data_IF_849117494469
#
_entry.id   IF_849117494469
#
_cell.length_a   1.000
_cell.length_b   1.000
_cell.length_c   1.000
_cell.angle_alpha   90.00
_cell.angle_beta   90.00
_cell.angle_gamma   90.00
#
_symmetry.space_group_name_H-M   'P 1'
#
loop_
_entity.id
_entity.type
_entity.pdbx_description
1 polymer ?
#
# COMPACT_ATOMS: atom_id res chain seq x y z
N UNK A 1 29.17 -43.64 -2.64
CA UNK A 1 28.27 -42.81 -2.94
C UNK A 1 28.22 -41.21 -2.83
N UNK A 2 28.37 -40.36 -3.99
CA UNK A 2 28.28 -38.79 -3.85
C UNK A 2 27.37 -38.88 -3.54
N UNK A 3 27.41 -37.87 -2.21
CA UNK A 3 26.38 -36.74 -1.60
C UNK A 3 25.25 -36.50 -2.86
N UNK A 4 24.29 -36.38 -3.41
CA UNK A 4 23.67 -35.53 -4.03
C UNK A 4 23.06 -33.93 -3.06
N UNK A 5 23.49 -32.79 -3.96
CA UNK A 5 22.97 -31.59 -3.09
C UNK A 5 21.73 -31.91 -3.48
N UNK A 6 21.09 -31.16 -2.84
CA UNK A 6 19.54 -30.85 -2.93
C UNK A 6 18.83 -29.91 -4.62
N UNK A 7 18.77 -30.30 -5.37
CA UNK A 7 18.31 -29.41 -6.16
C UNK A 7 17.32 -28.55 -5.77
N UNK A 8 17.62 -27.01 -5.62
CA UNK A 8 17.31 -25.73 -5.67
C UNK A 8 15.81 -25.85 -6.78
N UNK A 9 14.97 -25.37 -6.32
CA UNK A 9 13.52 -25.70 -6.45
C UNK A 9 13.37 -23.92 -6.88
N UNK A 10 12.91 -23.80 -7.99
CA UNK A 10 12.77 -21.85 -8.13
C UNK A 10 11.43 -21.74 -8.72
N UNK A 11 10.62 -21.01 -8.49
CA UNK A 11 8.77 -20.33 -9.61
C UNK A 11 9.55 -19.84 -10.25
N UNK A 12 9.26 -19.27 -11.36
CA UNK A 12 9.66 -18.38 -12.51
C UNK A 12 8.42 -17.51 -12.54
N UNK A 13 8.44 -16.04 -12.46
CA UNK A 13 7.64 -14.68 -12.22
C UNK A 13 7.65 -14.20 -13.39
N UNK A 14 6.41 -14.39 -14.52
CA UNK A 14 6.82 -13.43 -15.91
C UNK A 14 5.27 -12.18 -15.74
N UNK A 15 5.55 -11.46 -16.24
CA UNK A 15 4.34 -10.56 -16.38
C UNK A 15 4.84 -9.67 -17.74
N UNK A 16 3.56 -10.31 -18.28
CA UNK A 16 3.60 -9.55 -19.77
C UNK A 16 3.01 -8.72 -19.88
N UNK A 17 4.35 -7.13 -19.77
CA UNK A 17 3.76 -5.93 -20.09
C UNK A 17 3.26 -5.68 -21.44
N UNK A 18 3.09 -6.41 -22.56
CA UNK A 18 2.79 -6.09 -23.61
C UNK A 18 0.94 -6.30 -24.33
N UNK A 19 0.43 -6.89 -23.18
CA UNK A 19 -1.35 -7.13 -22.74
C UNK A 19 -1.78 -6.92 -22.11
N UNK A 20 -2.43 -5.40 -21.94
CA UNK A 20 -3.86 -5.74 -21.08
C UNK A 20 -5.03 -6.51 -21.65
N UNK A 21 -4.57 -8.09 -21.04
CA UNK A 21 -5.84 -8.62 -21.17
C UNK A 21 -6.64 -8.05 -20.19
N UNK A 22 -7.65 -7.65 -20.03
CA UNK A 22 -9.34 -7.65 -20.27
C UNK A 22 -9.43 -8.94 -20.42
N UNK A 23 -9.62 -9.79 -19.74
CA UNK A 23 -10.76 -11.27 -19.75
C UNK A 23 -10.93 -11.53 -18.32
N UNK A 24 -12.05 -11.46 -17.98
CA UNK A 24 -13.34 -12.18 -17.20
C UNK A 24 -12.86 -12.21 -15.53
N UNK A 25 -13.07 -11.01 -15.03
CA UNK A 25 -13.69 -10.41 -13.68
C UNK A 25 -15.15 -9.91 -14.18
N UNK A 26 -15.79 -9.90 -13.27
CA UNK A 26 -17.32 -9.00 -13.62
C UNK A 26 -17.12 -7.78 -13.85
N UNK A 27 -17.46 -7.10 -14.86
CA UNK A 27 -16.88 -5.85 -15.61
C UNK A 27 -17.71 -4.95 -14.78
N UNK A 28 -16.74 -3.86 -14.47
CA UNK A 28 -16.60 -3.12 -14.20
C UNK A 28 -15.32 -2.26 -13.07
N UNK A 29 -14.58 -3.11 -12.60
CA UNK A 29 -13.07 -2.70 -11.88
C UNK A 29 -12.07 -3.22 -11.79
N UNK A 30 -10.79 -2.15 -12.85
CA UNK A 30 -9.67 -2.89 -12.80
C UNK A 30 -8.70 -2.06 -11.54
N UNK A 31 -8.11 -3.28 -10.97
CA UNK A 31 -7.17 -3.66 -9.33
C UNK A 31 -5.59 -3.48 -10.02
N UNK A 32 -5.20 -2.17 -11.05
CA UNK A 32 -4.07 -1.70 -10.73
C UNK A 32 -3.56 -0.88 -9.76
N UNK A 33 -3.43 -1.58 -8.10
CA UNK A 33 -3.31 -1.00 -6.97
C UNK A 33 -2.06 -1.26 -6.47
N UNK A 34 -0.71 -0.60 -6.37
CA UNK A 34 0.33 -0.10 -5.54
C UNK A 34 -0.13 0.19 -4.56
N UNK A 35 -0.10 -1.14 -3.55
CA UNK A 35 -0.17 -0.99 -1.87
C UNK A 35 1.03 -0.54 -1.09
N UNK A 36 1.24 0.34 -0.75
CA UNK A 36 2.46 0.73 0.06
C UNK A 36 2.13 0.54 1.80
N UNK A 37 2.58 -0.41 2.59
CA UNK A 37 2.09 -0.22 3.73
C UNK A 37 3.50 -0.49 4.30
N UNK A 38 4.10 0.47 5.21
CA UNK A 38 4.48 0.76 5.95
C UNK A 38 4.43 0.26 7.67
N UNK A 39 4.58 -1.18 7.75
CA UNK A 39 4.56 -2.06 8.94
C UNK A 39 5.88 -1.71 9.32
N UNK A 40 5.75 -0.98 10.67
CA UNK A 40 6.89 -0.49 11.70
C UNK A 40 6.87 -1.53 12.84
N UNK A 41 5.82 -2.01 12.84
CA UNK A 41 5.94 -3.39 14.04
C UNK A 41 5.41 -4.33 13.71
N UNK A 42 5.49 -5.70 12.96
CA UNK A 42 5.28 -6.96 12.64
C UNK A 42 5.89 -7.89 13.98
N UNK A 43 5.14 -7.99 15.13
CA UNK A 43 5.63 -8.91 16.06
C UNK A 43 5.23 -10.30 15.80
N UNK A 44 6.53 -10.58 15.32
CA UNK A 44 6.99 -12.10 15.63
C UNK A 44 5.90 -13.51 15.03
N UNK A 45 4.56 -13.82 14.76
CA UNK A 45 4.19 -14.59 14.75
C UNK A 45 3.79 -15.32 13.36
N UNK A 46 4.50 -14.77 12.11
CA UNK A 46 3.72 -15.26 10.80
C UNK A 46 5.15 -15.50 9.93
N UNK A 47 6.47 -15.35 10.28
CA UNK A 47 7.43 -14.74 9.65
C UNK A 47 8.72 -15.89 9.98
N UNK A 48 9.10 -16.96 9.08
CA UNK A 48 10.00 -17.64 9.46
C UNK A 48 11.05 -16.95 9.72
N UNK A 49 12.33 -17.76 10.56
CA UNK A 49 13.05 -17.54 11.55
C UNK A 49 13.73 -16.08 10.69
N UNK A 50 14.18 -16.09 9.16
CA UNK A 50 15.20 -15.09 8.49
C UNK A 50 14.45 -14.12 8.28
N UNK A 51 13.03 -13.98 8.15
CA UNK A 51 12.63 -12.74 7.74
C UNK A 51 12.53 -12.00 9.03
N UNK A 52 12.81 -12.48 10.29
CA UNK A 52 12.29 -11.30 11.41
C UNK A 52 13.25 -10.40 11.83
N UNK A 53 14.94 -10.33 11.06
CA UNK A 53 15.48 -9.00 11.49
C UNK A 53 15.89 -8.08 10.44
N UNK A 54 14.70 -7.56 9.53
CA UNK A 54 15.10 -6.62 8.39
C UNK A 54 14.06 -6.03 8.94
N UNK A 55 13.91 -4.94 8.34
CA UNK A 55 13.45 -3.47 7.61
C UNK A 55 12.52 -3.79 6.68
N UNK A 56 11.34 -3.97 6.82
CA UNK A 56 10.36 -4.36 5.80
C UNK A 56 9.48 -3.23 4.98
N UNK A 57 10.10 -3.00 3.86
CA UNK A 57 9.78 -2.07 2.69
C UNK A 57 8.54 -2.83 2.29
N UNK A 58 7.38 -3.57 3.11
CA UNK A 58 6.01 -4.02 2.55
C UNK A 58 5.75 -3.28 1.25
N UNK A 59 5.95 -3.21 0.20
CA UNK A 59 4.89 -3.27 -1.10
C UNK A 59 4.14 -4.50 -1.44
N UNK A 60 3.04 -4.38 -1.15
CA UNK A 60 1.54 -5.24 -1.35
C UNK A 60 1.72 -4.81 -3.06
N UNK A 61 2.49 -6.14 -3.80
CA UNK A 61 1.57 -5.92 -5.19
C UNK A 61 0.69 -7.26 -5.43
N UNK A 62 -0.30 -6.77 -5.64
CA UNK A 62 -1.10 -7.61 -6.28
C UNK A 62 -1.13 -7.50 -8.24
N UNK A 63 0.01 -8.55 -8.33
CA UNK A 63 0.12 -8.84 -9.65
C UNK A 63 -0.56 -9.80 -9.69
N UNK A 64 -1.50 -9.96 -10.65
CA UNK A 64 -1.61 -11.05 -11.91
C UNK A 64 -0.55 -11.30 -13.07
N UNK A 65 0.26 -12.24 -12.31
CA UNK A 65 1.41 -12.98 -13.06
C UNK A 65 1.04 -14.46 -13.09
N UNK A 66 0.67 -14.55 -14.26
CA UNK A 66 0.14 -15.57 -15.23
C UNK A 66 1.72 -16.21 -15.11
N UNK A 67 2.08 -17.51 -14.54
CA UNK A 67 3.28 -18.02 -14.56
C UNK A 67 3.10 -19.19 -14.55
N UNK A 68 2.82 -20.25 -15.54
CA UNK A 68 3.01 -21.38 -15.57
C UNK A 68 4.83 -22.00 -14.63
N UNK A 69 3.93 -22.82 -13.51
CA UNK A 69 4.76 -23.36 -13.01
C UNK A 69 5.19 -24.42 -13.75
N UNK A 70 6.38 -24.42 -14.23
CA UNK A 70 7.34 -25.30 -14.13
C UNK A 70 8.72 -25.64 -13.71
N UNK A 71 7.98 -27.28 -12.81
CA UNK A 71 9.31 -27.54 -12.13
C UNK A 71 10.11 -28.47 -13.07
N UNK A 72 10.73 -27.29 -13.65
CA UNK A 72 11.70 -28.31 -15.19
C UNK A 72 13.32 -28.06 -14.52
N UNK A 73 13.85 -29.18 -14.32
CA UNK A 73 15.06 -29.43 -14.42
C UNK A 73 16.28 -28.39 -15.01
N UNK A 74 17.06 -27.85 -14.54
CA UNK A 74 18.46 -27.63 -15.58
C UNK A 74 18.27 -26.84 -16.89
N UNK A 75 18.71 -25.79 -16.83
CA UNK A 75 18.87 -24.75 -18.00
C UNK A 75 20.14 -24.76 -18.73
N UNK A 76 19.71 -26.30 -19.85
CA UNK A 76 21.34 -26.35 -20.29
C UNK A 76 21.63 -24.75 -21.38
N UNK A 77 22.05 -24.11 -21.29
CA UNK A 77 22.70 -23.76 -22.20
C UNK A 77 22.57 -24.12 -23.65
N UNK A 78 21.93 -23.35 -24.68
CA UNK A 78 22.50 -23.62 -26.26
C UNK A 78 23.90 -22.90 -26.22
N UNK A 79 24.57 -23.90 -26.55
CA UNK A 79 25.76 -22.97 -26.98
C UNK A 79 26.09 -22.48 -28.62
N UNK A 80 26.10 -21.01 -28.97
CA UNK A 80 26.26 -20.31 -29.50
C UNK A 80 27.57 -19.44 -29.59
N UNK A 81 28.62 -19.82 -30.91
CA UNK A 81 29.46 -19.17 -30.67
C UNK A 81 29.68 -17.29 -29.97
N UNK A 82 31.04 -17.46 -29.55
CA UNK A 82 31.76 -16.42 -28.86
C UNK A 82 32.21 -15.42 -30.03
N UNK A 83 31.53 -14.05 -29.86
CA UNK A 83 32.47 -13.11 -30.58
C UNK A 83 33.76 -12.13 -29.44
N UNK A 84 34.73 -11.82 -30.12
CA UNK A 84 35.68 -11.57 -30.09
C UNK A 84 35.76 -10.34 -29.49
N UNK A 85 36.69 -9.92 -28.28
CA UNK A 85 36.89 -8.79 -27.23
C UNK A 85 37.16 -7.78 -27.93
N UNK A 86 35.82 -7.01 -28.15
CA UNK A 86 35.88 -5.05 -27.83
C UNK A 86 36.57 -4.57 -26.94
N UNK A 87 36.98 -3.45 -26.70
CA UNK A 87 37.70 -2.72 -25.52
C UNK A 87 36.13 -3.01 -24.58
N UNK A 88 36.35 -2.83 -23.28
CA UNK A 88 35.36 -3.14 -22.21
C UNK A 88 35.63 -1.49 -21.52
N UNK A 89 34.04 -1.10 -21.30
CA UNK A 89 34.32 0.41 -20.78
C UNK A 89 33.85 0.02 -18.87
N UNK A 90 34.86 0.18 -18.36
CA UNK A 90 35.42 0.08 -17.16
C UNK A 90 34.04 0.32 -16.22
N UNK A 91 33.21 -0.57 -16.04
CA UNK A 91 32.12 -1.04 -14.83
C UNK A 91 32.65 -0.97 -13.65
N UNK A 92 32.63 0.11 -12.07
CA UNK A 92 33.22 0.08 -11.23
C UNK A 92 32.95 -0.83 -10.59
N UNK A 93 33.00 -1.60 -9.51
CA UNK A 93 33.02 -3.01 -9.03
C UNK A 93 31.66 -2.49 -8.00
N UNK A 94 30.57 -3.47 -7.82
CA UNK A 94 29.74 -2.81 -6.69
C UNK A 94 30.28 -2.87 -5.20
N UNK A 95 30.30 -1.47 -4.64
CA UNK A 95 30.70 -1.33 -3.45
C UNK A 95 29.76 -1.95 -2.75
N UNK A 96 30.39 -3.27 -2.10
CA UNK A 96 29.82 -4.21 -0.70
C UNK A 96 29.68 -3.23 -0.02
N UNK A 97 28.31 -2.29 0.02
CA UNK A 97 27.92 -1.91 1.53
C UNK A 97 27.79 -3.03 2.40
N UNK A 98 28.62 -3.59 3.38
CA UNK A 98 28.19 -4.26 4.42
C UNK A 98 27.67 -3.15 5.56
N UNK A 99 26.38 -3.36 5.61
CA UNK A 99 25.44 -2.87 6.50
C UNK A 99 24.11 -2.23 6.12
N UNK A 100 23.82 -2.29 4.44
CA UNK A 100 22.71 -1.99 3.96
C UNK A 100 21.60 -2.98 4.39
N UNK A 101 20.78 -3.17 5.35
CA UNK A 101 19.30 -3.73 5.06
C UNK A 101 18.53 -4.70 3.78
N UNK A 102 18.76 -5.48 3.38
CA UNK A 102 17.92 -5.81 1.93
C UNK A 102 16.46 -4.96 1.71
N UNK A 103 16.58 -4.97 0.62
CA UNK A 103 14.84 -4.10 0.07
C UNK A 103 14.07 -5.43 -0.25
N UNK A 104 13.15 -5.78 0.67
CA UNK A 104 12.26 -6.69 0.09
C UNK A 104 11.24 -6.42 -0.50
N UNK A 105 10.67 -7.39 -1.39
CA UNK A 105 9.15 -7.30 -1.74
C UNK A 105 8.01 -8.32 -1.36
N UNK A 106 7.11 -7.87 -1.06
CA UNK A 106 5.94 -9.01 -0.90
C UNK A 106 4.97 -9.11 -2.03
N UNK A 107 4.76 -10.15 -2.70
CA UNK A 107 4.41 -10.24 -4.26
C UNK A 107 3.95 -10.91 -4.30
N UNK A 108 2.19 -11.12 -4.02
CA UNK A 108 1.17 -12.21 -4.23
C UNK A 108 1.01 -12.47 -5.97
N UNK A 109 1.12 -13.01 -6.38
CA UNK A 109 1.16 -14.06 -7.33
C UNK A 109 0.53 -15.42 -7.72
N UNK A 110 -0.25 -16.05 -8.74
CA UNK A 110 -0.97 -16.77 -9.11
C UNK A 110 -0.15 -18.26 -9.29
N UNK A 111 -0.34 -19.41 -8.63
CA UNK A 111 0.50 -20.25 -8.51
C UNK A 111 -0.40 -21.42 -9.09
N UNK A 112 -1.20 -21.49 -8.76
CA UNK A 112 -2.44 -22.57 -8.82
C UNK A 112 -3.50 -22.28 -9.84
N UNK A 113 -4.62 -22.80 -10.08
CA UNK A 113 -5.95 -21.95 -10.61
C UNK A 113 -6.50 -20.96 -10.76
N UNK A 114 -7.70 -20.73 -10.96
CA UNK A 114 -8.87 -19.34 -11.17
C UNK A 114 -9.07 -18.79 -9.72
N UNK A 115 -9.47 -17.61 -9.16
CA UNK A 115 -9.85 -17.64 -8.05
C UNK A 115 -9.06 -17.05 -7.07
N UNK A 116 -9.33 -16.94 -5.58
CA UNK A 116 -8.53 -16.36 -4.56
C UNK A 116 -7.66 -17.79 -3.96
N UNK A 117 -7.89 -18.81 -4.13
CA UNK A 117 -7.66 -19.88 -3.95
C UNK A 117 -6.14 -20.60 -4.63
N UNK A 118 -5.81 -19.79 -5.50
CA UNK A 118 -4.40 -20.16 -6.36
C UNK A 118 -3.30 -18.60 -6.38
N UNK A 119 -4.02 -18.06 -5.72
CA UNK A 119 -2.40 -17.25 -5.27
C UNK A 119 -1.88 -17.75 -4.25
N UNK A 120 -1.12 -16.90 -3.85
CA UNK A 120 0.47 -17.70 -3.02
C UNK A 120 1.10 -16.24 -2.94
N UNK A 121 1.98 -16.07 -2.16
CA UNK A 121 2.75 -14.49 -1.23
C UNK A 121 4.13 -15.00 -1.60
N UNK A 122 4.78 -14.07 -1.84
CA UNK A 122 6.63 -14.94 -2.14
C UNK A 122 7.55 -13.49 -1.87
N UNK A 123 8.47 -13.59 -0.82
CA UNK A 123 9.02 -12.19 -0.73
C UNK A 123 10.58 -12.37 -1.79
N UNK A 124 10.71 -11.51 -2.49
CA UNK A 124 11.85 -10.90 -3.48
C UNK A 124 12.37 -9.80 -2.72
N UNK A 125 14.12 -10.52 -3.12
CA UNK A 125 15.18 -9.75 -2.68
C UNK A 125 15.42 -8.48 -3.76
N UNK A 126 15.42 -7.04 -3.77
CA UNK A 126 15.81 -6.44 -4.80
C UNK A 126 17.31 -6.49 -5.48
N UNK A 127 17.32 -6.51 -6.50
CA UNK A 127 18.53 -7.14 -7.41
C UNK A 127 18.14 -8.86 -7.82
N UNK A 128 16.98 -9.41 -7.21
CA UNK A 128 16.83 -10.70 -8.29
C UNK A 128 16.66 -10.45 -9.81
N UNK A 129 17.12 -11.75 -10.63
CA UNK A 129 17.33 -11.29 -12.08
C UNK A 129 16.07 -11.33 -12.68
N UNK A 130 16.11 -10.50 -13.64
CA UNK A 130 14.24 -10.50 -13.92
C UNK A 130 13.25 -9.51 -12.94
N UNK A 131 13.75 -8.90 -12.13
CA UNK A 131 13.06 -7.78 -11.56
C UNK A 131 13.75 -6.45 -11.69
N UNK A 132 12.88 -5.85 -12.47
CA UNK A 132 12.95 -4.45 -12.93
C UNK A 132 12.00 -3.36 -12.04
N UNK A 133 12.18 -2.28 -12.56
CA UNK A 133 11.19 -1.21 -12.47
C UNK A 133 10.53 0.21 -13.83
N UNK A 134 9.66 0.33 -13.73
CA UNK A 134 9.79 1.46 -14.03
C UNK A 134 9.48 3.03 -14.10
N UNK A 135 9.45 3.88 -14.40
CA UNK A 135 9.75 5.57 -14.60
C UNK A 135 8.82 5.43 -12.88
N UNK A 136 9.46 6.65 -12.29
CA UNK A 136 9.14 7.20 -10.80
C UNK A 136 7.33 8.02 -11.42
N UNK A 137 6.66 7.55 -11.01
CA UNK A 137 4.70 8.30 -11.33
C UNK A 137 5.02 9.91 -10.82
N UNK A 138 4.64 10.77 -11.14
CA UNK A 138 4.01 12.19 -10.89
C UNK A 138 2.72 12.20 -10.28
N UNK A 139 2.74 12.86 -9.25
CA UNK A 139 1.23 12.60 -8.29
C UNK A 139 0.83 13.58 -7.62
N UNK A 140 -0.52 13.54 -6.94
CA UNK A 140 -1.01 14.88 -6.82
C UNK A 140 -0.57 15.10 -5.27
N UNK A 141 -0.41 13.69 -4.52
CA UNK A 141 0.13 14.02 -2.87
C UNK A 141 1.06 12.70 -3.03
N UNK A 142 1.64 12.83 -1.59
CA UNK A 142 2.17 10.87 -1.44
C UNK A 142 3.42 11.10 -1.61
N UNK A 143 4.28 12.55 -2.40
CA UNK A 143 5.23 12.79 -3.08
C UNK A 143 6.88 12.28 -2.57
N UNK A 144 6.84 11.98 -1.23
CA UNK A 144 7.70 11.45 -0.49
C UNK A 144 7.80 10.25 -0.65
N UNK A 145 7.11 9.73 -1.05
CA UNK A 145 7.16 8.03 -1.33
C UNK A 145 7.81 7.41 -3.12
N UNK A 146 8.37 7.10 -3.82
CA UNK A 146 8.74 6.27 -4.75
C UNK A 146 7.44 5.22 -4.96
N UNK A 147 6.32 5.90 -6.34
CA UNK A 147 5.63 4.66 -6.74
C UNK A 147 5.86 4.33 -8.16
N UNK A 148 6.18 3.46 -8.53
CA UNK A 148 6.55 3.04 -9.68
C UNK A 148 5.77 1.53 -10.45
N UNK A 149 5.93 1.22 -11.26
CA UNK A 149 6.18 -0.08 -12.08
C UNK A 149 6.77 -1.20 -11.11
N UNK A 150 6.64 -1.99 -11.10
CA UNK A 150 7.78 -3.12 -10.40
C UNK A 150 7.20 -4.66 -11.51
N UNK A 151 8.47 -4.82 -12.38
CA UNK A 151 8.39 -5.72 -13.50
C UNK A 151 8.88 -6.52 -13.18
N UNK A 152 8.25 -8.00 -13.96
CA UNK A 152 8.94 -9.63 -13.76
C UNK A 152 8.66 -10.08 -15.16
N UNK A 153 10.26 -10.32 -15.58
CA UNK A 153 10.46 -10.79 -16.64
C UNK A 153 11.53 -12.13 -16.23
N UNK A 154 10.83 -13.11 -16.43
CA UNK A 154 11.30 -14.65 -16.23
C UNK A 154 12.28 -14.85 -14.82
N UNK A 155 11.67 -13.60 -14.00
CA UNK A 155 12.12 -13.54 -12.66
C UNK A 155 12.28 -15.30 -11.57
N UNK A 156 13.81 -15.68 -11.53
CA UNK A 156 13.59 -16.95 -10.52
C UNK A 156 13.27 -16.40 -9.55
N UNK A 157 12.59 -17.49 -8.72
CA UNK A 157 12.51 -16.91 -7.12
C UNK A 157 12.58 -18.39 -6.31
N UNK A 158 13.68 -18.53 -4.98
CA UNK A 158 13.57 -19.52 -4.53
C UNK A 158 11.86 -20.08 -4.33
N UNK A 159 11.62 -21.22 -3.95
CA UNK A 159 10.50 -22.05 -3.43
C UNK A 159 10.63 -21.38 -2.19
N UNK A 160 11.52 -21.60 -1.58
CA UNK A 160 11.93 -21.05 0.11
C UNK A 160 11.59 -19.83 0.42
N UNK A 161 11.11 -18.80 -0.49
CA UNK A 161 10.90 -17.60 -0.45
C UNK A 161 9.46 -17.27 -0.54
N UNK A 162 8.78 -18.66 -0.48
CA UNK A 162 7.43 -18.42 -0.43
C UNK A 162 7.02 -18.03 1.13
N UNK A 163 5.76 -17.13 1.30
CA UNK A 163 4.92 -16.87 2.72
C UNK A 163 3.97 -17.73 2.59
N UNK A 164 3.97 -18.47 3.68
CA UNK A 164 3.05 -19.77 3.70
C UNK A 164 2.73 -20.81 2.49
N UNK A 165 1.90 -21.95 2.72
CA UNK A 165 1.05 -22.59 1.95
C UNK A 165 1.06 -22.28 0.42
N UNK A 166 0.90 -22.92 -0.73
CA UNK A 166 0.21 -22.70 -1.74
C UNK A 166 -0.53 -22.40 -1.21
N UNK A 167 -1.09 -20.96 -2.55
CA UNK A 167 -3.20 -20.52 -2.40
C UNK A 167 -3.25 -19.28 -1.13
N UNK A 168 -2.61 -19.58 -0.22
CA UNK A 168 -2.62 -18.89 1.13
C UNK A 168 -2.39 -17.31 0.71
N UNK A 169 -1.88 -17.30 -0.47
CA UNK A 169 -1.43 -16.06 -0.46
C UNK A 169 -2.77 -14.52 -0.47
N UNK A 170 -3.90 -15.35 -0.79
CA UNK A 170 -5.22 -14.51 -0.86
C UNK A 170 -5.62 -13.92 0.99
N UNK A 171 -5.26 -15.13 1.48
CA UNK A 171 -5.72 -14.67 2.99
C UNK A 171 -4.74 -14.30 4.07
N UNK A 172 -3.38 -14.38 3.22
CA UNK A 172 -2.63 -13.30 3.83
C UNK A 172 -2.60 -12.01 3.44
N UNK A 173 -3.25 -11.82 2.45
CA UNK A 173 -3.32 -10.09 2.15
C UNK A 173 -4.47 -9.49 2.64
N UNK A 174 -6.06 -10.40 2.67
CA UNK A 174 -7.15 -9.77 3.64
C UNK A 174 -6.58 -9.49 4.80
N UNK A 175 -5.81 -10.69 5.78
CA UNK A 175 -5.57 -10.35 6.92
C UNK A 175 -4.57 -8.88 7.46
N UNK A 176 -3.59 -8.33 6.47
CA UNK A 176 -2.80 -7.48 5.99
C UNK A 176 -3.90 -6.09 6.08
N UNK A 177 -4.77 -6.21 4.91
CA UNK A 177 -5.59 -5.32 4.49
C UNK A 177 -6.71 -4.71 5.45
N UNK A 178 -6.53 -5.36 6.61
CA UNK A 178 -7.67 -4.64 7.93
C UNK A 178 -6.85 -4.18 8.80
N UNK A 179 -5.57 -4.24 9.25
CA UNK A 179 -4.59 -3.52 9.79
C UNK A 179 -4.02 -2.60 8.91
N UNK A 180 -4.48 -2.34 7.36
CA UNK A 180 -4.23 -1.03 6.41
C UNK A 180 -5.29 0.03 6.51
N UNK A 181 -6.31 -0.67 6.66
CA UNK A 181 -7.38 0.29 6.97
C UNK A 181 -7.60 0.52 8.09
N UNK A 182 -7.12 0.32 9.19
CA UNK A 182 -7.40 1.69 10.28
C UNK A 182 -6.01 2.45 10.27
N UNK A 183 -5.02 1.76 9.81
CA UNK A 183 -3.24 2.92 9.68
C UNK A 183 -3.78 4.10 8.84
N UNK A 184 -4.57 3.68 7.61
CA UNK A 184 -4.89 4.52 6.77
C UNK A 184 -5.75 5.54 7.13
N UNK A 185 -6.45 5.32 7.78
CA UNK A 185 -7.90 6.02 8.62
C UNK A 185 -7.18 6.35 9.78
N UNK A 186 -6.18 6.44 10.33
CA UNK A 186 -4.87 7.14 11.32
C UNK A 186 -4.54 7.97 10.74
N UNK A 187 -3.67 7.76 9.94
CA UNK A 187 -3.23 9.09 8.80
C UNK A 187 -3.83 9.89 8.36
N UNK A 188 -5.41 9.62 7.76
CA UNK A 188 -6.11 11.02 7.93
C UNK A 188 -6.90 11.38 9.15
N UNK A 189 -6.91 10.49 10.25
CA UNK A 189 -7.21 11.63 11.43
C UNK A 189 -6.18 12.52 11.95
N UNK A 190 -5.06 11.86 11.84
CA UNK A 190 -3.41 13.63 11.97
C UNK A 190 -3.80 14.47 10.92
N UNK A 191 -3.73 13.99 10.03
CA UNK A 191 -3.81 15.20 9.18
C UNK A 191 -5.10 15.96 9.24
N UNK A 192 -6.41 15.80 9.51
CA UNK A 192 -7.62 16.38 9.83
C UNK A 192 -7.34 16.92 11.28
N UNK A 193 -6.76 16.36 12.06
CA UNK A 193 -6.37 16.87 13.48
C UNK A 193 -5.38 18.50 13.26
N UNK A 194 -4.28 18.20 12.64
CA UNK A 194 -3.50 19.46 12.48
C UNK A 194 -4.07 20.67 11.38
N UNK A 195 -4.69 19.72 10.72
CA UNK A 195 -5.96 20.99 9.94
C UNK A 195 -6.59 21.86 10.83
N UNK A 196 -7.56 21.41 11.41
CA UNK A 196 -8.30 22.21 12.45
C UNK A 196 -7.53 23.14 13.76
N UNK A 197 -5.72 22.54 13.82
CA UNK A 197 -5.37 23.31 15.16
C UNK A 197 -4.89 24.47 14.07
N UNK A 198 -4.48 24.52 13.01
CA UNK A 198 -4.55 25.21 12.05
C UNK A 198 -4.87 26.39 11.91
N UNK A 199 -6.43 26.16 11.61
CA UNK A 199 -7.54 26.48 11.14
C UNK A 199 -8.11 27.39 11.98
N UNK A 200 -7.89 26.95 13.52
CA UNK A 200 -8.10 27.52 14.95
C UNK A 200 -7.79 28.80 14.34
N UNK A 201 -5.90 28.42 14.91
CA UNK A 201 -4.88 29.37 15.16
C UNK A 201 -5.05 30.54 13.88
N UNK A 202 -5.19 30.27 12.81
CA UNK A 202 -5.41 31.26 11.66
C UNK A 202 -6.86 32.19 12.19
N UNK A 203 -7.71 31.65 12.36
CA UNK A 203 -8.93 32.45 12.48
C UNK A 203 -8.79 33.43 13.80
N UNK A 204 -8.09 33.06 14.96
CA UNK A 204 -7.56 34.25 16.09
C UNK A 204 -7.21 34.88 15.70
N UNK A 205 -5.94 34.81 14.77
CA UNK A 205 -4.46 35.59 14.40
C UNK A 205 -5.28 37.12 13.51
N UNK A 206 -5.63 36.29 11.92
CA UNK A 206 -5.88 37.05 11.08
C UNK A 206 -7.42 37.67 11.10
N UNK A 207 -7.21 39.11 10.64
CA UNK A 207 -8.70 40.04 10.91
C UNK A 207 -8.99 40.65 9.12
N UNK A 208 -10.10 40.69 9.14
CA UNK A 208 -10.42 41.07 8.18
C UNK A 208 -12.18 41.95 8.67
N UNK A 209 -12.21 42.42 7.65
CA UNK A 209 -13.76 43.59 8.52
C UNK A 209 -13.23 44.46 9.73
N UNK A 210 -12.29 44.77 10.28
CA UNK A 210 -11.99 45.24 11.60
C UNK A 210 -11.87 44.49 12.41
N UNK A 211 -12.19 42.88 12.35
CA UNK A 211 -12.10 42.27 13.65
C UNK A 211 -11.50 40.92 13.24
N UNK A 212 -11.05 39.69 14.26
CA UNK A 212 -10.66 38.66 13.94
C UNK A 212 -11.92 37.34 13.19
N UNK A 213 -11.33 36.66 12.40
CA UNK A 213 -11.77 35.94 11.75
C UNK A 213 -12.40 35.08 12.36
N UNK A 214 -12.34 34.51 14.08
CA UNK A 214 -12.81 34.14 14.83
C UNK A 214 -14.44 34.58 15.14
N UNK A 215 -14.64 35.89 15.14
CA UNK A 215 -15.52 36.51 15.11
C UNK A 215 -16.65 36.25 13.97
N UNK A 216 -16.68 36.04 12.89
CA UNK A 216 -17.53 35.94 12.43
C UNK A 216 -18.13 33.83 12.29
N UNK A 217 -19.61 34.44 12.51
CA UNK A 217 -20.41 33.01 12.89
C UNK A 217 -20.35 31.90 12.32
N UNK A 218 -20.23 32.01 10.75
CA UNK A 218 -20.16 31.38 9.73
C UNK A 218 -18.72 30.33 10.25
N UNK A 219 -17.23 30.94 10.34
CA UNK A 219 -16.45 30.07 10.35
C UNK A 219 -16.45 29.56 11.87
N UNK A 220 -16.89 29.91 12.81
CA UNK A 220 -17.34 29.39 13.80
C UNK A 220 -18.42 28.13 13.68
N UNK A 221 -19.55 28.06 13.27
CA UNK A 221 -20.04 26.85 13.03
C UNK A 221 -19.67 25.89 12.20
N UNK A 222 -18.57 26.41 10.97
CA UNK A 222 -17.59 25.56 10.26
C UNK A 222 -16.66 24.89 11.08
N UNK A 223 -15.78 25.30 11.98
CA UNK A 223 -15.33 24.96 12.69
C UNK A 223 -15.75 24.04 13.89
N UNK A 224 -16.40 24.07 14.37
CA UNK A 224 -17.61 23.45 15.31
C UNK A 224 -17.87 22.12 15.01
N UNK A 225 -18.21 22.04 13.58
CA UNK A 225 -18.51 20.83 12.48
C UNK A 225 -17.70 19.96 12.12
N UNK A 226 -16.38 20.32 11.99
CA UNK A 226 -14.69 20.12 11.69
C UNK A 226 -14.60 19.14 12.90
N UNK A 227 -14.74 19.97 13.84
CA UNK A 227 -14.57 19.18 15.33
C UNK A 227 -14.97 18.04 15.77
N UNK A 228 -16.47 18.07 15.67
CA UNK A 228 -17.64 17.26 15.86
C UNK A 228 -17.22 15.71 15.02
N UNK A 229 -17.20 16.37 13.82
CA UNK A 229 -16.83 15.29 12.69
C UNK A 229 -15.38 14.61 12.77
N UNK A 230 -14.37 14.83 13.59
CA UNK A 230 -13.18 14.65 14.10
C UNK A 230 -13.37 13.97 14.97
N UNK A 231 -13.88 14.07 16.12
CA UNK A 231 -14.48 13.78 17.12
C UNK A 231 -14.76 11.48 16.81
N UNK A 232 -15.89 11.44 16.41
CA UNK A 232 -16.44 11.18 15.58
C UNK A 232 -15.93 10.14 14.93
N UNK A 233 -14.91 10.54 13.90
CA UNK A 233 -13.87 9.31 13.10
C UNK A 233 -13.13 8.97 14.19
N UNK A 234 -12.49 9.94 15.03
CA UNK A 234 -11.76 9.32 15.86
C UNK A 234 -12.08 8.24 16.65
N UNK A 235 -13.00 7.99 16.94
CA UNK A 235 -14.08 7.08 17.87
C UNK A 235 -13.87 5.58 16.92
N UNK A 236 -14.28 6.06 15.83
CA UNK A 236 -14.54 4.77 14.47
C UNK A 236 -13.61 4.37 14.58
N UNK A 237 -12.16 4.59 14.56
CA UNK A 237 -11.12 4.18 14.15
C UNK A 237 -10.53 3.58 15.14
N UNK A 238 -10.50 4.11 16.03
CA UNK A 238 -10.19 3.38 17.85
C UNK A 238 -10.75 2.01 17.75
N UNK A 239 -12.02 2.57 17.80
CA UNK A 239 -13.42 1.30 18.40
C UNK A 239 -13.09 0.18 17.19
N UNK A 240 -12.73 0.09 15.59
CA UNK A 240 -12.34 -0.55 15.00
C UNK A 240 -10.39 -1.42 15.42
N UNK A 241 -9.40 -0.52 15.17
CA UNK A 241 -8.38 -0.87 16.36
C UNK A 241 -8.89 -2.07 17.36
N UNK A 242 -9.28 -1.44 18.44
CA UNK A 242 -9.72 -2.68 19.59
C UNK A 242 -10.19 -3.44 18.84
N UNK A 243 -11.78 -4.03 18.07
CA UNK A 243 -12.44 -4.77 18.07
C UNK A 243 -11.10 -5.83 16.83
N UNK A 244 -10.67 -5.17 16.29
CA UNK A 244 -9.30 -6.03 15.79
C UNK A 244 -8.17 -6.75 16.31
N UNK A 245 -8.10 -5.72 17.89
CA UNK A 245 -6.95 -6.22 18.63
C UNK A 245 -7.69 -7.57 19.83
N UNK A 246 -9.27 -7.59 19.99
CA UNK A 246 -9.93 -8.44 20.69
C UNK A 246 -10.62 -9.79 19.33
N UNK A 247 -9.77 -9.42 18.34
CA UNK A 247 -10.60 -10.66 17.29
C UNK A 247 -12.12 -11.28 17.07
N UNK A 248 -12.59 -9.78 17.62
CA UNK A 248 -14.09 -9.77 17.40
C UNK A 248 -14.88 -10.11 16.35
N UNK A 249 -16.04 -11.13 15.87
CA UNK A 249 -16.55 -11.37 14.84
C UNK A 249 -16.86 -9.85 13.95
N UNK A 250 -17.12 -9.10 14.45
CA UNK A 250 -17.71 -7.77 13.49
C UNK A 250 -16.12 -6.83 13.72
N UNK A 251 -14.88 -7.28 13.46
CA UNK A 251 -14.44 -6.40 13.35
C UNK A 251 -13.69 -6.32 12.12
N UNK A 252 -13.90 -7.08 11.00
CA UNK A 252 -13.93 -7.19 9.91
C UNK A 252 -14.85 -5.63 9.19
N UNK A 253 -16.33 -5.69 9.52
CA UNK A 253 -17.02 -4.72 9.10
C UNK A 253 -16.80 -3.27 9.80
N UNK A 254 -16.58 -3.51 11.18
CA UNK A 254 -15.90 -1.99 11.72
C UNK A 254 -14.50 -1.45 11.33
N UNK A 255 -13.19 -2.27 11.09
CA UNK A 255 -12.59 -1.64 10.16
C UNK A 255 -13.04 -0.76 8.75
N UNK A 256 -14.14 -1.54 8.03
CA UNK A 256 -14.46 -1.12 6.66
C UNK A 256 -15.32 0.47 6.94
N UNK A 257 -15.75 0.34 7.97
CA UNK A 257 -17.15 1.33 8.65
C UNK A 257 -16.14 2.39 8.91
N UNK A 258 -14.77 2.28 9.79
CA UNK A 258 -13.99 3.02 10.23
C UNK A 258 -13.27 3.76 8.62
N UNK A 259 -12.83 2.98 8.01
CA UNK A 259 -12.15 3.88 6.79
C UNK A 259 -13.34 4.24 6.34
N UNK A 260 -13.94 3.87 5.35
CA UNK A 260 -15.06 4.97 4.94
C UNK A 260 -15.52 6.25 5.61
N UNK A 261 -15.55 6.28 6.96
CA UNK A 261 -15.86 7.35 7.42
C UNK A 261 -14.70 8.37 7.70
N UNK A 262 -13.40 7.74 8.28
CA UNK A 262 -12.77 8.49 8.73
C UNK A 262 -12.42 9.15 7.67
N UNK A 263 -11.84 8.60 6.11
CA UNK A 263 -11.16 8.92 4.76
C UNK A 263 -12.18 10.33 4.42
N UNK A 264 -13.35 10.13 4.22
CA UNK A 264 -14.81 10.78 3.64
C UNK A 264 -14.23 12.11 4.91
N UNK A 265 -14.61 12.11 6.11
CA UNK A 265 -14.76 13.14 6.98
C UNK A 265 -13.70 13.50 6.98
N UNK A 266 -12.06 13.06 7.00
CA UNK A 266 -11.17 13.64 7.24
C UNK A 266 -10.63 14.87 6.18
N UNK A 267 -11.11 14.09 5.18
CA UNK A 267 -10.56 14.70 3.53
C UNK A 267 -11.53 16.58 3.38
N UNK A 268 -12.53 15.96 3.83
CA UNK A 268 -13.76 17.65 3.83
C UNK A 268 -13.16 18.17 4.80
N UNK A 269 -12.82 17.87 6.01
CA UNK A 269 -12.16 19.14 7.25
C UNK A 269 -10.56 19.39 6.90
N UNK A 270 -9.57 18.80 6.06
CA UNK A 270 -8.30 19.75 5.38
C UNK A 270 -9.18 20.63 4.49
N UNK A 271 -10.18 19.75 3.37
CA UNK A 271 -10.53 21.02 2.27
C UNK A 271 -11.14 21.98 3.13
N UNK A 272 -11.85 22.31 3.76
CA UNK A 272 -13.02 23.04 4.90
C UNK A 272 -11.42 23.99 5.26
N UNK A 273 -10.61 23.40 6.02
CA UNK A 273 -9.58 24.26 6.50
C UNK A 273 -8.76 24.74 5.69
N UNK A 274 -8.57 24.29 4.37
CA UNK A 274 -8.17 24.95 3.05
C UNK A 274 -8.71 26.09 2.84
N UNK A 275 -10.07 26.20 2.77
CA UNK A 275 -10.94 27.15 2.69
C UNK A 275 -10.91 28.07 4.09
N UNK A 276 -10.70 28.22 4.98
CA UNK A 276 -10.77 29.02 5.95
C UNK A 276 -9.32 30.01 6.38
N UNK A 277 -8.07 29.27 5.66
CA UNK A 277 -6.76 30.07 5.10
C UNK A 277 -7.27 30.77 3.76
N UNK A 278 -8.10 31.12 3.29
CA UNK A 278 -8.19 31.57 2.15
C UNK A 278 -7.97 31.80 1.08
N UNK A 279 -6.89 32.52 0.03
CA UNK A 279 -5.81 32.56 -0.73
C UNK A 279 -4.50 31.92 0.16
N UNK A 280 -3.59 32.32 1.20
CA UNK A 280 -2.76 31.44 1.64
C UNK A 280 -2.93 30.10 2.05
N UNK A 281 -3.94 29.52 2.09
CA UNK A 281 -4.45 27.56 1.97
C UNK A 281 -3.98 27.83 0.89
N UNK A 282 -3.73 28.27 -0.46
CA UNK A 282 -3.45 27.42 -1.35
C UNK A 282 -1.96 27.60 -1.55
N UNK A 283 -1.15 28.29 -0.94
CA UNK A 283 0.14 28.68 -1.24
C UNK A 283 0.70 26.88 -0.38
N UNK A 284 2.37 27.30 -1.42
CA UNK A 284 2.43 25.80 -0.54
C UNK A 284 3.49 25.77 0.56
N UNK A 285 3.55 27.17 1.23
CA UNK A 285 4.23 28.04 2.60
C UNK A 285 3.26 27.10 3.21
N UNK A 286 2.13 26.85 3.24
CA UNK A 286 0.85 26.21 4.61
C UNK A 286 1.03 24.94 4.31
N UNK A 287 1.22 24.33 5.40
CA UNK A 287 1.23 22.68 5.32
C UNK A 287 -0.62 21.88 5.00
N UNK A 288 -1.51 22.87 5.13
CA UNK A 288 -3.02 22.28 4.50
C UNK A 288 -3.22 22.02 3.52
N UNK A 289 -2.75 22.50 2.40
CA UNK A 289 -2.69 22.02 1.30
C UNK A 289 -1.94 20.74 0.71
N UNK A 290 -1.28 20.69 1.80
CA UNK A 290 -0.14 18.99 1.77
C UNK A 290 -1.38 17.90 2.02
N UNK A 291 -1.99 18.41 3.47
CA UNK A 291 -2.67 17.59 3.93
C UNK A 291 -4.26 16.97 2.96
N UNK A 292 -4.48 18.45 2.19
CA UNK A 292 -5.63 17.38 1.56
C UNK A 292 -4.78 16.92 0.03
N UNK A 293 -4.02 17.16 -0.46
CA UNK A 293 -3.46 16.52 -1.19
C UNK A 293 -3.29 14.68 -0.72
N UNK A 294 -2.45 14.64 0.35
CA UNK A 294 -1.99 13.67 0.29
C UNK A 294 -3.09 12.74 1.30
N UNK A 295 -4.39 13.17 1.66
CA UNK A 295 -5.25 12.10 2.29
C UNK A 295 -6.02 12.09 1.20
N UNK A 296 -6.58 13.00 0.03
CA UNK A 296 -7.37 12.34 -0.64
C UNK A 296 -6.85 11.12 -1.18
N UNK A 297 -5.91 10.67 -1.21
CA UNK A 297 -5.55 9.10 -1.85
C UNK A 297 -6.04 8.14 -1.21
N UNK A 298 -6.37 8.76 0.11
CA UNK A 298 -6.88 7.68 1.23
C UNK A 298 -8.23 7.10 0.80
N UNK A 299 -9.35 7.87 0.56
CA UNK A 299 -10.41 7.50 0.00
C UNK A 299 -9.99 6.24 -1.75
N UNK A 300 -8.95 5.78 -1.88
CA UNK A 300 -9.23 5.33 -3.17
C UNK A 300 -8.16 3.59 -2.40
N UNK A 301 -7.38 3.63 -1.95
CA UNK A 301 -6.19 3.21 -1.47
C UNK A 301 -6.51 1.95 0.07
N UNK A 302 -6.53 0.97 0.35
CA UNK A 302 -6.58 0.14 0.93
C UNK A 302 -8.18 -0.68 0.45
N UNK A 303 -8.42 -0.57 -0.38
CA UNK A 303 -9.73 -0.58 -1.04
C UNK A 303 -10.71 0.62 -0.81
N UNK A 304 -11.09 1.16 -1.67
CA UNK A 304 -11.39 2.21 -2.42
C UNK A 304 -12.86 2.06 -1.25
N UNK A 305 -13.47 3.43 -0.90
CA UNK A 305 -14.83 3.98 -0.16
C UNK A 305 -16.02 2.59 -1.25
N UNK A 306 -15.91 2.94 -2.10
CA UNK A 306 -17.15 2.40 -2.56
C UNK A 306 -16.69 0.77 -2.19
N UNK A 307 -15.51 -0.22 -2.37
CA UNK A 307 -15.48 -1.35 -1.73
C UNK A 307 -15.58 -1.61 -0.19
N UNK A 308 -15.41 -0.60 0.62
CA UNK A 308 -15.71 -0.64 1.59
C UNK A 308 -17.10 -0.89 1.66
N UNK A 309 -18.10 -0.01 1.07
CA UNK A 309 -19.48 -0.21 1.04
C UNK A 309 -19.97 -1.38 0.56
N UNK A 310 -19.24 -1.91 -0.11
CA UNK A 310 -19.83 -3.49 -0.49
C UNK A 310 -19.62 -4.31 1.00
N UNK A 311 -18.82 -4.28 1.26
CA UNK A 311 -18.38 -5.37 2.54
C UNK A 311 -19.37 -4.88 3.79
N UNK A 312 -19.23 -3.62 4.05
CA UNK A 312 -20.18 -3.22 4.66
C UNK A 312 -21.64 -3.74 5.04
N UNK A 313 -22.41 -3.54 3.21
CA UNK A 313 -23.69 -4.06 2.95
C UNK A 313 -23.70 -5.64 3.08
N UNK A 314 -22.23 -6.48 2.53
CA UNK A 314 -22.71 -7.60 2.72
C UNK A 314 -22.51 -8.40 3.89
N UNK A 315 -21.79 -7.33 4.70
CA UNK A 315 -22.09 -8.07 6.17
C UNK A 315 -23.27 -7.52 6.90
N UNK A 316 -24.10 -6.89 6.67
CA UNK A 316 -25.19 -6.42 7.13
C UNK A 316 -26.13 -7.53 6.48
N UNK A 317 -26.29 -7.59 5.66
CA UNK A 317 -27.43 -8.92 4.23
C UNK A 317 -27.28 -10.38 4.78
N UNK A 318 -26.43 -10.74 5.45
CA UNK A 318 -25.72 -11.80 5.56
C UNK A 318 -26.23 -12.17 7.10
N UNK A 319 -26.36 -11.92 7.80
CA UNK A 319 -26.54 -11.91 9.50
C UNK A 319 -28.24 -12.26 10.01
#
# INVERSE_FOLDING_TARGET
>A
VKSREPRASHLRLHVDASKPQLSSFPKGFHWEYFLFVPFSHVRGHFLGSKVKSHFLKLLLLLCQAHGRVYAGGNPSAPAGRAPQPGPQPQTAPPSHLQGASPVLYVVMCRTGGEGPKGISCLVLEKGTPGLSFGKKEKKVGWNSQPTRAVIFEDCAVPVANRLGEEGHGFNIAMQGLNGGRINIASCSLGAAHASVLLAREHLNVRKQFGEVLACNQYLQFELAQMATRLVAARLMVRSAARALQEQRNDAVALCSMAKLFATDECFAICNQALQMHGGYGYLKDYAVQQFVRDIRVHQILEGTNEIMKMIIARTLLQA
#
